data_IF_868159080206
#
_entry.id   IF_868159080206
#
_cell.length_a   1.000
_cell.length_b   1.000
_cell.length_c   1.000
_cell.angle_alpha   90.00
_cell.angle_beta   90.00
_cell.angle_gamma   90.00
#
_symmetry.space_group_name_H-M   'P 1'
#
loop_
_entity.id
_entity.type
_entity.pdbx_description
1 polymer ?
#
# COMPACT_ATOMS: atom_id res chain seq x y z
N UNK A 1 6.85 -14.90 17.85
CA UNK A 1 5.50 -15.94 17.79
C UNK A 1 5.97 -17.27 17.69
N UNK A 2 4.86 -18.16 17.24
CA UNK A 2 5.55 -20.03 17.02
C UNK A 2 6.53 -19.79 16.03
N UNK A 3 6.71 -18.87 14.97
CA UNK A 3 7.38 -18.58 14.24
C UNK A 3 8.65 -17.49 13.91
N UNK A 4 9.80 -17.31 13.78
CA UNK A 4 10.70 -16.45 13.78
C UNK A 4 9.98 -15.28 13.30
N UNK A 5 10.78 -14.17 13.65
CA UNK A 5 10.60 -12.78 13.21
C UNK A 5 10.47 -12.74 11.74
N UNK A 6 11.68 -13.30 10.66
CA UNK A 6 12.06 -13.60 9.92
C UNK A 6 10.60 -13.95 8.80
N UNK A 7 9.67 -14.48 9.26
CA UNK A 7 8.95 -14.95 8.71
C UNK A 7 7.43 -14.81 8.83
N UNK A 8 7.50 -13.88 10.23
CA UNK A 8 6.18 -13.47 11.06
C UNK A 8 6.32 -11.34 11.28
N UNK A 9 7.39 -10.85 10.70
CA UNK A 9 6.86 -9.41 10.85
C UNK A 9 5.94 -8.85 10.18
N UNK A 10 5.48 -7.81 10.91
CA UNK A 10 4.37 -7.20 10.25
C UNK A 10 4.72 -5.96 9.45
N UNK A 11 4.83 -5.45 8.27
CA UNK A 11 5.33 -3.94 7.42
C UNK A 11 6.39 -3.70 7.98
N UNK A 12 7.63 -4.30 8.22
CA UNK A 12 8.92 -4.51 8.18
C UNK A 12 9.30 -5.05 7.19
N UNK A 13 10.48 -4.26 6.80
CA UNK A 13 10.87 -4.93 5.14
C UNK A 13 12.46 -4.71 5.83
N UNK A 14 13.17 -6.06 5.73
CA UNK A 14 14.77 -6.19 6.06
C UNK A 14 15.33 -6.92 5.73
N UNK A 15 16.80 -7.30 5.69
CA UNK A 15 17.56 -8.40 5.07
C UNK A 15 17.43 -9.44 5.30
N UNK A 16 17.00 -9.72 6.28
CA UNK A 16 16.48 -11.15 7.42
C UNK A 16 15.22 -11.70 6.98
N UNK A 17 13.89 -10.26 6.05
CA UNK A 17 12.62 -10.72 5.65
C UNK A 17 12.76 -12.19 4.88
N UNK A 18 11.97 -13.36 5.26
CA UNK A 18 11.89 -14.01 4.19
C UNK A 18 10.37 -13.79 3.95
N UNK A 19 8.98 -13.59 4.49
CA UNK A 19 7.76 -13.51 4.13
C UNK A 19 7.25 -12.21 4.70
N UNK A 20 7.45 -11.18 3.71
CA UNK A 20 6.99 -9.66 3.72
C UNK A 20 5.18 -9.80 4.25
N UNK A 21 4.50 -9.47 4.81
CA UNK A 21 3.29 -9.21 5.44
C UNK A 21 3.05 -8.03 5.15
N UNK A 22 2.24 -7.33 4.31
CA UNK A 22 1.52 -6.35 3.90
C UNK A 22 0.22 -5.80 4.17
N UNK A 23 -0.11 -5.44 5.54
CA UNK A 23 -1.47 -5.60 6.73
C UNK A 23 -1.83 -4.42 6.82
N UNK A 24 -0.92 -3.32 6.40
CA UNK A 24 -1.66 -1.72 6.63
C UNK A 24 -2.25 -1.53 5.23
N UNK A 25 -3.58 -1.98 5.46
CA UNK A 25 -4.24 -1.60 4.23
C UNK A 25 -4.06 0.29 4.12
N UNK A 26 -4.03 0.96 4.82
CA UNK A 26 -4.19 2.39 4.56
C UNK A 26 -2.67 3.31 3.97
N UNK A 27 -1.56 2.16 3.54
CA UNK A 27 -0.76 2.39 3.62
C UNK A 27 0.09 1.85 2.30
N UNK A 28 -0.98 0.99 1.31
CA UNK A 28 -0.30 0.35 0.55
C UNK A 28 0.43 0.70 -0.63
N UNK A 29 1.59 0.08 -0.77
CA UNK A 29 2.76 1.18 -1.53
C UNK A 29 1.58 1.60 -3.27
N UNK A 30 0.89 0.69 -3.89
CA UNK A 30 0.68 1.07 -5.07
C UNK A 30 -0.84 2.24 -4.65
N UNK A 31 -0.88 1.98 -3.77
CA UNK A 31 -2.64 3.38 -4.00
C UNK A 31 -2.20 4.60 -2.95
N UNK A 32 -1.08 5.15 -3.22
CA UNK A 32 -0.84 6.38 -2.09
C UNK A 32 -1.54 7.24 -2.71
N UNK A 33 -1.86 8.51 -1.79
CA UNK A 33 -3.45 9.57 -2.96
C UNK A 33 -4.25 9.45 -3.34
N UNK A 34 -4.84 8.25 -3.51
CA UNK A 34 -5.99 7.11 -3.85
C UNK A 34 -7.23 7.65 -3.07
N UNK A 35 -8.08 8.07 -3.03
CA UNK A 35 -9.44 7.72 -2.62
C UNK A 35 -9.64 6.71 -1.97
N UNK A 36 -9.75 6.77 -0.70
CA UNK A 36 -10.25 4.94 0.13
C UNK A 36 -11.43 4.36 -0.03
N UNK A 37 -11.07 3.42 -0.68
CA UNK A 37 -12.46 2.38 -1.37
C UNK A 37 -12.66 1.51 -0.33
N UNK A 38 -12.47 1.67 1.15
CA UNK A 38 -12.99 0.67 2.22
C UNK A 38 -13.61 1.27 3.58
N UNK A 39 -14.15 0.69 4.14
CA UNK A 39 -15.33 0.79 4.97
C UNK A 39 -14.09 0.56 6.25
N UNK A 40 -13.37 1.36 6.88
CA UNK A 40 -13.37 1.34 8.19
C UNK A 40 -13.81 0.61 9.05
N UNK A 41 -12.79 -0.54 10.32
CA UNK A 41 -13.65 -1.11 11.31
C UNK A 41 -14.34 -0.18 11.97
N UNK A 42 -15.75 -0.06 12.58
CA UNK A 42 -16.12 0.46 13.64
C UNK A 42 -15.24 0.25 15.30
N UNK A 43 -14.00 1.30 15.19
CA UNK A 43 -13.35 1.07 16.94
C UNK A 43 -14.69 1.54 17.71
N UNK A 44 -15.02 2.22 17.47
CA UNK A 44 -16.22 3.19 18.59
C UNK A 44 -17.44 2.32 18.93
N UNK A 45 -17.40 0.64 19.05
CA UNK A 45 -18.57 0.71 19.76
C UNK A 45 -18.76 0.79 21.39
N UNK A 46 -17.79 1.78 21.71
CA UNK A 46 -17.52 2.10 23.38
C UNK A 46 -18.23 3.50 22.88
N UNK A 47 -18.81 4.35 22.78
CA UNK A 47 -19.12 5.40 22.51
C UNK A 47 -20.34 5.98 21.72
N UNK A 48 -21.54 5.07 21.68
CA UNK A 48 -22.53 4.72 21.06
C UNK A 48 -22.72 6.28 20.22
N UNK A 49 -22.56 7.70 20.66
CA UNK A 49 -23.44 8.95 19.96
C UNK A 49 -21.91 9.27 18.25
N UNK A 50 -20.84 9.00 18.65
CA UNK A 50 -20.22 8.74 17.35
C UNK A 50 -19.89 7.36 16.31
N UNK A 51 -20.80 6.72 16.73
CA UNK A 51 -21.10 5.24 16.32
C UNK A 51 -22.36 5.59 14.96
N UNK A 52 -23.41 6.45 15.19
CA UNK A 52 -24.43 7.13 15.28
C UNK A 52 -24.27 7.56 13.96
N UNK A 53 -23.61 8.97 14.06
CA UNK A 53 -23.16 9.95 13.38
C UNK A 53 -21.79 9.12 11.97
N UNK A 54 -21.36 8.39 11.96
CA UNK A 54 -20.49 7.32 11.05
C UNK A 54 -21.26 6.70 9.99
N UNK A 55 -22.35 6.21 11.22
CA UNK A 55 -24.04 5.38 10.12
C UNK A 55 -24.86 6.11 9.51
N UNK A 56 -25.28 7.39 10.08
CA UNK A 56 -25.92 8.03 9.58
C UNK A 56 -25.22 9.07 8.24
N UNK A 57 -23.40 9.22 8.14
CA UNK A 57 -22.66 9.61 7.41
C UNK A 57 -22.66 8.83 6.11
N UNK A 58 -22.80 7.50 6.32
CA UNK A 58 -22.79 6.12 5.47
C UNK A 58 -23.85 6.36 4.75
N UNK A 59 -24.93 6.43 5.24
CA UNK A 59 -26.24 6.75 4.56
C UNK A 59 -27.10 8.00 3.26
N UNK A 60 -26.48 8.78 4.32
CA UNK A 60 -26.43 10.11 3.33
C UNK A 60 -25.32 10.29 2.53
N UNK A 61 -23.75 10.10 2.40
CA UNK A 61 -23.70 10.33 1.46
C UNK A 61 -22.77 9.18 0.81
N UNK A 62 -22.40 8.41 1.26
CA UNK A 62 -22.39 7.18 0.75
C UNK A 62 -20.95 6.47 1.99
N UNK A 63 -20.61 4.97 1.36
CA UNK A 63 -19.47 4.25 2.37
C UNK A 63 -18.31 5.11 2.35
N UNK A 64 -17.97 5.56 1.22
CA UNK A 64 -16.74 6.37 1.40
C UNK A 64 -16.17 8.05 1.75
N UNK A 65 -17.55 8.33 1.62
CA UNK A 65 -17.13 10.20 1.69
C UNK A 65 -16.51 10.53 2.50
N UNK A 66 -15.82 11.55 2.73
CA UNK A 66 -15.12 12.18 3.62
C UNK A 66 -14.07 10.79 4.93
N UNK A 67 -13.63 9.43 4.20
CA UNK A 67 -12.71 8.90 4.67
C UNK A 67 -11.10 9.65 4.21
N UNK A 68 -11.31 10.62 3.02
CA UNK A 68 -10.02 11.26 2.96
C UNK A 68 -8.71 9.82 1.87
N UNK A 69 -7.41 10.19 1.87
CA UNK A 69 -6.62 9.08 1.12
C UNK A 69 -6.06 8.36 1.51
N UNK A 70 -5.33 7.46 1.13
CA UNK A 70 -4.60 6.51 1.35
C UNK A 70 -3.20 7.53 1.63
N UNK A 71 -2.37 7.03 2.47
CA UNK A 71 -1.01 7.39 2.93
C UNK A 71 -0.30 7.21 2.18
N UNK A 72 1.04 7.49 2.30
CA UNK A 72 2.11 6.72 1.59
C UNK A 72 3.05 6.13 2.49
N UNK A 73 3.14 5.06 2.62
CA UNK A 73 4.13 3.92 2.82
C UNK A 73 5.32 4.38 4.13
N UNK A 74 5.24 4.27 5.52
CA UNK A 74 6.25 4.66 6.53
C UNK A 74 7.18 3.74 6.19
N UNK A 75 7.32 2.74 5.35
CA UNK A 75 9.03 2.23 5.55
C UNK A 75 8.93 2.45 3.63
N UNK A 76 9.85 3.34 3.26
CA UNK A 76 10.00 3.74 1.52
C UNK A 76 10.72 2.21 1.43
N UNK A 77 11.15 1.24 2.11
CA UNK A 77 11.90 0.35 1.11
C UNK A 77 10.53 -0.74 0.34
N UNK A 78 9.22 -1.06 1.48
CA UNK A 78 8.28 -1.35 1.08
C UNK A 78 7.82 -0.67 -0.31
N UNK A 79 7.60 0.64 -0.74
CA UNK A 79 7.19 1.05 -1.71
C UNK A 79 8.26 1.05 -3.26
N UNK A 80 9.85 0.90 -2.64
CA UNK A 80 10.88 0.67 -3.75
C UNK A 80 10.84 -0.57 -4.05
N UNK A 81 10.79 -1.39 -3.50
CA UNK A 81 10.44 -2.91 -3.77
C UNK A 81 9.05 -3.04 -4.15
N UNK A 82 8.35 -2.91 -4.08
CA UNK A 82 6.81 -2.80 -5.11
C UNK A 82 6.93 -2.57 -6.52
N UNK A 83 7.09 -0.98 -6.07
CA UNK A 83 7.78 -0.19 -7.89
C UNK A 83 8.65 -1.34 -8.63
N UNK A 84 10.39 -1.81 -7.87
CA UNK A 84 11.16 -2.27 -8.83
C UNK A 84 10.81 -3.50 -8.99
N UNK A 85 9.84 -4.00 -8.33
CA UNK A 85 9.25 -5.50 -9.18
C UNK A 85 8.41 -5.53 -10.36
N UNK A 86 7.39 -4.30 -10.53
CA UNK A 86 6.62 -3.81 -11.60
C UNK A 86 7.36 -3.23 -12.56
N UNK A 87 8.34 -2.54 -12.20
CA UNK A 87 9.60 -1.59 -13.55
C UNK A 87 9.95 -3.46 -14.25
N UNK A 88 10.33 -4.41 -13.45
CA UNK A 88 11.01 -5.85 -13.75
C UNK A 88 10.14 -5.96 -15.04
N UNK A 89 8.82 -6.19 -14.47
CA UNK A 89 8.04 -6.78 -14.95
C UNK A 89 7.35 -5.91 -16.16
N UNK A 90 7.44 -4.73 -16.16
CA UNK A 90 7.78 -3.56 -17.77
C UNK A 90 9.00 -4.08 -18.74
N UNK A 91 10.11 -3.94 -18.33
CA UNK A 91 11.12 -4.67 -18.81
C UNK A 91 11.25 -5.72 -19.73
N UNK A 92 10.46 -6.77 -18.82
CA UNK A 92 10.39 -8.01 -19.29
C UNK A 92 8.97 -8.78 -20.14
N UNK A 93 7.78 -7.18 -20.25
CA UNK A 93 7.08 -7.54 -21.12
C UNK A 93 5.52 -8.08 -20.49
N UNK A 94 5.69 -8.51 -19.32
CA UNK A 94 4.13 -9.15 -18.25
C UNK A 94 3.34 -8.25 -18.39
N UNK A 95 3.80 -7.16 -17.74
CA UNK A 95 2.82 -5.84 -17.94
C UNK A 95 3.06 -5.17 -18.86
N UNK A 96 2.41 -4.54 -19.80
CA UNK A 96 2.45 -3.26 -20.43
C UNK A 96 2.08 -2.26 -19.84
N UNK A 97 2.97 -0.53 -20.46
CA UNK A 97 2.48 0.94 -20.13
C UNK A 97 1.41 0.71 -20.30
N UNK A 98 0.35 0.16 -21.15
CA UNK A 98 -0.99 0.88 -21.44
C UNK A 98 -1.56 0.09 -19.92
N UNK A 99 -1.32 -1.34 -19.73
CA UNK A 99 -2.02 -1.36 -18.50
C UNK A 99 -1.89 -0.76 -17.39
N UNK A 100 -0.34 -0.16 -17.01
CA UNK A 100 -0.19 0.78 -15.70
C UNK A 100 -1.50 1.33 -16.10
N UNK A 101 -1.27 2.76 -17.02
CA UNK A 101 -2.16 3.71 -17.41
C UNK A 101 -3.31 3.22 -16.97
N UNK A 102 -3.74 2.17 -17.79
CA UNK A 102 -5.33 1.74 -17.08
C UNK A 102 -5.84 1.67 -16.31
N UNK A 103 -4.99 0.69 -15.49
CA UNK A 103 -4.86 0.39 -13.58
C UNK A 103 -4.80 1.70 -12.99
N UNK A 104 -4.48 2.77 -13.33
CA UNK A 104 -4.51 4.20 -12.80
C UNK A 104 -5.46 5.19 -13.06
N UNK A 105 -6.04 4.79 -14.66
CA UNK A 105 -7.82 5.15 -14.69
C UNK A 105 -8.30 5.47 -13.60
N UNK A 106 -8.43 3.76 -13.41
CA UNK A 106 -9.49 2.65 -13.03
C UNK A 106 -8.89 2.94 -10.78
N UNK A 107 -8.41 3.73 -10.85
CA UNK A 107 -7.95 4.16 -9.41
C UNK A 107 -7.41 2.60 -8.24
N UNK A 108 -6.82 2.09 -9.33
CA UNK A 108 -6.24 0.93 -8.84
C UNK A 108 -4.80 1.02 -8.20
N UNK A 109 -4.18 1.77 -9.56
CA UNK A 109 -2.35 2.40 -9.30
C UNK A 109 -2.63 3.82 -9.15
N UNK A 110 -1.72 4.10 -8.24
CA UNK A 110 -1.64 5.50 -7.54
C UNK A 110 -1.49 6.38 -8.84
N UNK A 111 -1.70 7.76 -9.34
CA UNK A 111 -1.85 8.82 -10.24
C UNK A 111 -0.29 9.10 -10.42
N UNK A 112 0.74 9.07 -9.73
CA UNK A 112 1.94 9.49 -9.52
C UNK A 112 2.95 8.64 -9.62
N UNK A 113 2.37 7.28 -10.32
CA UNK A 113 3.10 5.90 -10.67
C UNK A 113 4.18 5.77 -11.68
N UNK A 114 4.05 6.87 -12.72
CA UNK A 114 4.75 6.80 -13.81
C UNK A 114 6.27 7.44 -13.09
N UNK A 115 6.09 8.53 -12.54
CA UNK A 115 7.43 9.42 -11.64
C UNK A 115 7.90 8.76 -10.38
N UNK A 116 7.09 7.86 -9.80
CA UNK A 116 7.87 6.80 -8.67
C UNK A 116 8.66 5.57 -9.47
N UNK A 117 8.33 5.08 -10.62
CA UNK A 117 8.87 4.03 -11.66
C UNK A 117 10.28 4.81 -11.90
N UNK A 118 10.14 6.05 -12.55
CA UNK A 118 11.45 6.77 -13.51
C UNK A 118 12.68 7.04 -11.98
N UNK A 119 12.02 7.19 -10.72
CA UNK A 119 13.01 7.29 -9.93
C UNK A 119 13.14 6.40 -8.71
N UNK A 120 12.71 4.83 -9.07
CA UNK A 120 13.05 3.34 -8.41
C UNK A 120 14.31 3.13 -8.53
N UNK A 121 15.09 2.50 -7.54
CA UNK A 121 16.20 1.43 -8.21
C UNK A 121 16.26 0.45 -8.54
N UNK A 122 16.69 0.02 -9.38
CA UNK A 122 16.94 -1.63 -9.79
C UNK A 122 16.50 -2.81 -8.61
N UNK A 123 15.71 -3.69 -9.07
CA UNK A 123 15.24 -4.59 -8.09
C UNK A 123 16.67 -5.06 -7.08
N UNK A 124 17.84 -5.74 -7.93
CA UNK A 124 18.91 -5.63 -7.28
C UNK A 124 19.67 -4.75 -5.90
N UNK A 125 19.56 -3.25 -6.60
CA UNK A 125 19.74 -2.43 -5.69
C UNK A 125 18.80 -2.12 -4.40
N UNK A 126 17.46 -2.07 -4.87
CA UNK A 126 16.58 -2.14 -3.52
C UNK A 126 17.32 -3.19 -2.78
N UNK A 127 16.64 -4.55 -3.48
CA UNK A 127 16.99 -5.80 -1.82
C UNK A 127 18.14 -5.84 -1.24
N UNK A 128 19.85 -5.58 -1.91
CA UNK A 128 20.78 -5.15 -1.67
C UNK A 128 21.26 -4.16 -0.28
N UNK A 129 20.16 -3.26 -0.42
CA UNK A 129 20.27 -1.84 0.51
C UNK A 129 19.10 -2.28 1.71
N UNK A 130 18.66 -3.88 1.98
CA UNK A 130 17.48 -3.41 2.50
C UNK A 130 18.24 -3.02 3.84
N UNK A 131 18.08 -3.08 4.93
CA UNK A 131 18.76 -2.68 6.43
C UNK A 131 18.96 -3.93 7.26
N UNK A 132 20.00 -4.33 8.25
CA UNK A 132 19.67 -5.08 8.97
C UNK A 132 18.75 -5.53 9.74
N UNK A 133 18.02 -6.51 10.19
CA UNK A 133 17.07 -6.53 11.32
C UNK A 133 17.40 -5.84 12.50
N UNK A 134 16.54 -5.21 13.35
CA UNK A 134 16.78 -4.44 14.56
C UNK A 134 17.03 -4.73 15.90
#
# INVERSE_FOLDING_TARGET
GLLENSWNDLDVLNSNTRMLHTTRRWTQPWKAGLPIDFVPADKFDAFPPLGWLLHARRKIFGDYAFLGHYRSHPDKNQENLFFALLQKCIDDGTVTEEMVQREMLLDHVRKDAPSVLRKVPPIDQVVSSLPLPA
#
